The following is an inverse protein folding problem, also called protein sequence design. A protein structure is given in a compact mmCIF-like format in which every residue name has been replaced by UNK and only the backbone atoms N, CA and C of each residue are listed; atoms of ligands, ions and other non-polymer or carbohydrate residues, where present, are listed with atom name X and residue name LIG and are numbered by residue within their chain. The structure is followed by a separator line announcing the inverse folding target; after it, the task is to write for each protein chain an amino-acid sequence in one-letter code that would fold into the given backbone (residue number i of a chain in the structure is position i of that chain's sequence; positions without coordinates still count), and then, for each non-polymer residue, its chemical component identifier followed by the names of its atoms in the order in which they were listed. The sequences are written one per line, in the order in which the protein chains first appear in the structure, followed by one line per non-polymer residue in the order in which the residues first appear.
data_IF_967786622548
#
_entry.id   IF_967786622548
#
_cell.length_a   1.000
_cell.length_b   1.000
_cell.length_c   1.000
_cell.angle_alpha   90.00
_cell.angle_beta   90.00
_cell.angle_gamma   90.00
#
_symmetry.space_group_name_H-M   'P 1'
#
loop_
_entity.id
_entity.type
_entity.pdbx_description
1 polymer ?
#
# COMPACT_ATOMS: atom_id res chain seq x y z
N UNK A 1 0.53 2.79 -74.31
CA UNK A 1 0.35 1.36 -73.80
C UNK A 1 0.83 0.80 -72.99
N UNK A 2 0.60 0.98 -71.47
CA UNK A 2 1.48 0.29 -70.35
C UNK A 2 1.52 1.02 -68.97
N UNK A 3 0.60 0.36 -68.08
CA UNK A 3 -0.18 0.87 -66.97
C UNK A 3 1.05 -0.34 -66.00
N UNK A 4 1.94 0.76 -65.26
CA UNK A 4 2.31 -0.54 -64.14
C UNK A 4 1.76 0.02 -62.67
N UNK A 5 0.63 -0.73 -61.79
CA UNK A 5 0.00 -0.44 -60.77
C UNK A 5 1.28 -1.10 -60.15
N UNK A 6 2.06 -0.53 -59.40
CA UNK A 6 2.81 -0.94 -58.13
C UNK A 6 1.71 -1.03 -56.94
N UNK A 7 0.97 -2.38 -56.52
CA UNK A 7 0.03 -2.60 -55.42
C UNK A 7 1.18 -2.56 -54.13
N UNK A 8 0.67 -1.21 -53.80
CA UNK A 8 1.14 -1.64 -52.34
C UNK A 8 -0.09 -2.36 -51.44
N UNK A 9 1.20 -3.30 -51.23
CA UNK A 9 0.26 -4.86 -50.12
C UNK A 9 -0.19 -4.04 -48.89
N UNK A 10 -1.61 -3.88 -48.62
CA UNK A 10 -1.89 -3.16 -47.15
C UNK A 10 -1.73 -5.05 -46.46
N UNK A 11 -1.14 -4.81 -45.39
CA UNK A 11 -0.97 -5.91 -44.57
C UNK A 11 -2.13 -5.71 -43.83
N UNK A 12 -2.70 -7.05 -43.01
CA UNK A 12 -3.74 -7.45 -42.13
C UNK A 12 -3.57 -6.67 -40.83
N UNK A 13 -3.56 -5.83 -40.34
CA UNK A 13 -3.35 -5.43 -38.73
C UNK A 13 -4.22 -5.34 -37.96
N UNK A 14 -5.12 -6.24 -38.19
CA UNK A 14 -6.84 -6.25 -37.58
C UNK A 14 -6.72 -8.16 -36.34
N UNK A 15 -6.03 -8.69 -37.08
CA UNK A 15 -5.70 -9.91 -36.03
C UNK A 15 -4.75 -10.11 -35.18
N UNK A 16 -3.44 -9.07 -35.11
CA UNK A 16 -2.04 -9.19 -34.12
C UNK A 16 -3.05 -7.64 -32.99
N UNK A 17 -3.56 -7.28 -33.39
CA UNK A 17 -4.04 -5.99 -32.60
C UNK A 17 -5.24 -6.55 -31.69
N UNK A 18 -6.06 -7.67 -31.59
CA UNK A 18 -7.22 -8.76 -31.34
C UNK A 18 -6.36 -9.73 -29.83
N UNK A 19 -5.10 -10.03 -30.70
CA UNK A 19 -4.30 -11.22 -30.57
C UNK A 19 -3.48 -10.05 -28.85
N UNK A 20 -2.65 -9.04 -29.19
CA UNK A 20 -2.27 -8.30 -28.14
C UNK A 20 -3.53 -7.53 -27.22
N UNK A 21 -4.41 -6.95 -27.74
CA UNK A 21 -5.52 -6.73 -26.75
C UNK A 21 -5.91 -8.16 -25.83
N UNK A 22 -6.10 -9.44 -26.85
CA UNK A 22 -6.54 -10.21 -25.45
C UNK A 22 -5.24 -10.63 -24.23
N UNK A 23 -3.76 -10.27 -24.54
CA UNK A 23 -2.90 -10.54 -23.87
C UNK A 23 -2.38 -9.58 -23.04
N UNK A 24 -2.89 -8.20 -23.35
CA UNK A 24 -2.95 -7.09 -22.16
C UNK A 24 -4.21 -7.51 -21.05
N UNK A 25 -5.45 -7.90 -21.37
CA UNK A 25 -6.17 -8.03 -20.73
C UNK A 25 -6.52 -8.97 -19.75
N UNK A 26 -5.23 -10.43 -20.44
CA UNK A 26 -4.88 -11.38 -19.68
C UNK A 26 -3.60 -10.61 -18.32
N UNK A 27 -2.95 -9.96 -18.92
CA UNK A 27 -2.57 -9.51 -18.05
C UNK A 27 -2.86 -8.51 -16.85
N UNK A 28 -3.86 -8.47 -17.11
CA UNK A 28 -4.31 -7.15 -16.01
C UNK A 28 -5.30 -7.86 -15.52
N UNK A 29 -5.62 -9.05 -15.74
CA UNK A 29 -6.80 -10.07 -14.96
C UNK A 29 -6.31 -10.63 -14.01
N UNK A 30 -4.96 -10.93 -14.92
CA UNK A 30 -4.11 -11.88 -13.61
C UNK A 30 -3.73 -10.82 -12.56
N UNK A 31 -3.39 -9.65 -12.82
CA UNK A 31 -2.96 -8.75 -11.81
C UNK A 31 -4.36 -8.87 -10.50
N UNK A 32 -5.03 -8.28 -11.32
CA UNK A 32 -6.33 -8.02 -10.57
C UNK A 32 -6.77 -9.59 -9.63
N UNK A 33 -6.57 -10.22 -10.08
CA UNK A 33 -7.22 -12.21 -9.67
C UNK A 33 -6.28 -12.16 -8.45
N UNK A 34 -4.66 -12.16 -8.62
CA UNK A 34 -3.51 -12.25 -7.55
C UNK A 34 -3.97 -10.93 -6.56
N UNK A 35 -4.71 -9.81 -6.47
CA UNK A 35 -4.69 -8.84 -5.52
C UNK A 35 -5.91 -9.35 -4.39
N UNK A 36 -7.17 -9.88 -5.09
CA UNK A 36 -8.18 -10.50 -4.66
C UNK A 36 -7.77 -11.70 -3.76
N UNK A 37 -6.73 -12.80 -4.49
CA UNK A 37 -6.09 -13.72 -3.65
C UNK A 37 -5.69 -13.59 -2.49
N UNK A 38 -5.01 -12.92 -2.63
CA UNK A 38 -4.03 -11.93 -1.68
C UNK A 38 -5.10 -10.91 -0.49
N UNK A 39 -6.08 -10.68 -1.07
CA UNK A 39 -7.03 -9.92 0.30
C UNK A 39 -8.07 -11.10 0.51
N UNK A 40 -8.35 -12.46 0.34
CA UNK A 40 -9.00 -13.29 0.63
C UNK A 40 -8.06 -13.96 1.85
N UNK A 41 -6.94 -14.69 1.86
CA UNK A 41 -6.04 -14.74 2.34
C UNK A 41 -5.92 -14.21 3.66
N UNK A 42 -5.45 -12.64 3.61
CA UNK A 42 -5.86 -11.36 4.71
C UNK A 42 -6.49 -11.56 5.69
N UNK A 43 -7.96 -11.77 4.87
CA UNK A 43 -9.45 -11.77 5.82
C UNK A 43 -9.07 -13.10 6.61
N UNK A 44 -8.70 -14.43 5.62
CA UNK A 44 -8.97 -15.85 6.34
C UNK A 44 -7.80 -15.93 8.17
N UNK A 45 -6.76 -15.49 7.54
CA UNK A 45 -5.76 -14.57 8.59
C UNK A 45 -6.47 -14.04 9.88
N UNK A 46 -7.23 -12.76 9.48
CA UNK A 46 -7.77 -12.27 10.42
C UNK A 46 -8.75 -12.81 11.54
N UNK A 47 -10.19 -13.81 10.49
CA UNK A 47 -10.61 -14.21 11.28
C UNK A 47 -10.08 -15.42 12.29
N UNK A 48 -8.87 -15.99 12.07
CA UNK A 48 -7.94 -16.71 13.06
C UNK A 48 -7.75 -15.74 14.48
N UNK A 49 -7.42 -15.04 14.21
CA UNK A 49 -6.09 -13.84 14.77
C UNK A 49 -7.49 -13.09 15.89
N UNK A 50 -8.66 -12.95 15.23
CA UNK A 50 -9.98 -12.43 16.34
C UNK A 50 -10.28 -13.86 17.18
N UNK A 51 -10.52 -14.88 16.67
CA UNK A 51 -10.94 -15.91 17.43
C UNK A 51 -9.76 -16.20 18.36
N UNK A 52 -8.51 -16.09 18.19
CA UNK A 52 -7.25 -16.16 19.41
C UNK A 52 -7.71 -15.06 20.44
N UNK A 53 -8.05 -13.68 19.57
CA UNK A 53 -8.19 -12.78 20.89
C UNK A 53 -9.60 -13.00 21.65
N UNK A 54 -10.50 -13.39 21.19
CA UNK A 54 -11.41 -14.23 22.17
C UNK A 54 -11.63 -14.98 23.21
N UNK A 55 -10.36 -16.35 23.05
CA UNK A 55 -9.78 -16.92 23.82
C UNK A 55 -9.00 -15.82 24.76
N UNK A 56 -8.25 -15.20 24.30
CA UNK A 56 -7.50 -14.25 25.41
C UNK A 56 -8.52 -13.39 26.30
N UNK A 57 -9.66 -12.90 25.54
CA UNK A 57 -10.77 -12.28 26.70
C UNK A 57 -11.70 -13.16 27.76
N UNK A 58 -12.20 -14.63 26.93
CA UNK A 58 -12.53 -15.12 27.71
C UNK A 58 -11.42 -15.49 29.36
N UNK A 59 -9.97 -15.95 28.91
CA UNK A 59 -9.08 -15.94 30.47
C UNK A 59 -9.10 -14.51 31.20
N UNK A 60 -9.62 -13.68 30.99
CA UNK A 60 -9.31 -12.60 31.59
C UNK A 60 -10.95 -12.84 32.54
N UNK A 61 -12.38 -13.55 32.19
CA UNK A 61 -13.01 -13.49 32.66
C UNK A 61 -13.05 -14.43 33.70
N UNK A 62 -12.50 -15.59 33.06
CA UNK A 62 -12.14 -16.93 34.67
C UNK A 62 -11.37 -16.25 35.37
N UNK A 63 -10.04 -15.33 35.23
CA UNK A 63 -9.27 -14.09 36.38
C UNK A 63 -10.09 -13.67 36.80
N UNK A 64 -11.28 -12.71 36.43
CA UNK A 64 -12.50 -12.02 37.14
C UNK A 64 -12.81 -12.79 38.31
N UNK A 65 -13.40 -13.96 37.48
CA UNK A 65 -14.46 -14.83 38.86
C UNK A 65 -13.64 -15.41 39.75
N UNK A 66 -12.19 -15.70 39.14
CA UNK A 66 -11.06 -16.38 40.76
C UNK A 66 -11.01 -14.99 41.22
N UNK A 67 -10.98 -13.94 41.42
CA UNK A 67 -10.71 -12.85 41.78
C UNK A 67 -12.11 -12.45 42.90
N UNK A 68 -13.57 -12.16 42.29
CA UNK A 68 -14.86 -11.90 42.99
C UNK A 68 -14.57 -13.52 43.99
N UNK A 69 -14.08 -14.65 43.52
CA UNK A 69 -14.54 -16.07 44.66
C UNK A 69 -13.64 -14.94 45.81
N UNK A 70 -12.02 -15.02 45.66
CA UNK A 70 -11.44 -14.56 46.64
C UNK A 70 -11.96 -13.49 47.88
N UNK A 71 -12.71 -12.35 46.63
CA UNK A 71 -13.20 -11.08 47.55
C UNK A 71 -14.23 -11.67 48.56
N UNK A 72 -15.10 -13.10 48.16
CA UNK A 72 -15.91 -13.33 48.43
C UNK A 72 -15.76 -14.09 50.08
N UNK A 73 -14.32 -14.62 50.05
CA UNK A 73 -13.60 -15.37 51.43
C UNK A 73 -13.37 -14.48 51.70
N UNK A 74 -12.96 -13.53 51.43
CA UNK A 74 -12.05 -12.43 52.50
C UNK A 74 -13.31 -11.57 53.22
N UNK A 75 -14.68 -11.59 52.32
CA UNK A 75 -16.17 -10.85 53.01
C UNK A 75 -16.31 -11.55 54.20
N UNK A 76 -16.64 -13.16 53.94
CA UNK A 76 -16.79 -13.62 54.79
C UNK A 76 -15.50 -13.86 56.15
N UNK A 77 -14.31 -13.81 55.88
CA UNK A 77 -13.71 -13.90 56.95
C UNK A 77 -13.69 -12.70 58.46
N UNK A 78 -14.18 -11.68 57.24
CA UNK A 78 -14.39 -10.29 57.75
C UNK A 78 -15.49 -10.25 58.50
N UNK A 79 -16.22 -10.42 57.92
CA UNK A 79 -17.73 -11.28 58.73
C UNK A 79 -18.10 -11.98 60.33
N UNK A 80 -17.41 -13.17 60.18
CA UNK A 80 -16.90 -14.05 61.16
C UNK A 80 -15.96 -13.16 62.00
N UNK A 81 -15.50 -12.31 62.02
CA UNK A 81 -14.51 -11.66 62.95
C UNK A 81 -15.09 -10.92 63.89
N UNK A 82 -16.56 -10.34 63.15
CA UNK A 82 -17.00 -8.68 63.63
C UNK A 82 -18.10 -9.24 64.43
N UNK A 83 -18.37 -10.46 64.96
CA UNK A 83 -19.33 -11.24 65.59
C UNK A 83 -20.87 -10.76 65.76
N UNK A 84 -21.46 -9.41 65.62
CA UNK A 84 -22.45 -8.47 65.49
C UNK A 84 -23.71 -9.50 64.70
N UNK A 85 -23.17 -9.47 63.66
CA UNK A 85 -24.29 -9.80 61.83
C UNK A 85 -23.87 -10.70 61.85
N UNK A 86 -22.85 -12.07 61.94
CA UNK A 86 -22.37 -13.06 61.67
C UNK A 86 -23.12 -14.39 60.75
N UNK A 87 -23.89 -14.46 62.05
CA UNK A 87 -25.00 -15.39 61.32
C UNK A 87 -25.92 -15.46 60.02
N UNK A 88 -27.00 -13.97 60.03
CA UNK A 88 -27.13 -13.80 59.06
C UNK A 88 -26.92 -13.37 57.70
N UNK A 89 -25.51 -12.99 57.59
CA UNK A 89 -24.43 -12.65 56.27
C UNK A 89 -24.15 -13.92 55.98
N UNK A 90 -23.80 -14.66 56.76
CA UNK A 90 -22.99 -15.95 56.70
C UNK A 90 -23.43 -16.61 55.35
N UNK A 91 -25.26 -16.81 55.62
CA UNK A 91 -25.97 -17.56 54.29
C UNK A 91 -26.14 -17.17 53.69
N UNK A 92 -26.19 -15.90 53.27
CA UNK A 92 -26.34 -14.87 52.30
C UNK A 92 -25.04 -15.28 51.10
N UNK A 93 -23.64 -14.77 52.34
CA UNK A 93 -21.82 -15.17 51.62
C UNK A 93 -21.80 -16.45 50.82
N UNK A 94 -22.49 -17.93 51.86
CA UNK A 94 -22.57 -19.38 51.13
C UNK A 94 -22.66 -19.31 49.87
N UNK A 95 -24.15 -18.69 49.78
CA UNK A 95 -25.01 -18.68 48.47
C UNK A 95 -23.92 -18.30 47.82
N UNK A 96 -23.88 -17.01 47.23
CA UNK A 96 -23.10 -16.41 46.32
C UNK A 96 -21.26 -16.93 46.49
N UNK A 97 -20.79 -17.82 47.03
CA UNK A 97 -19.39 -17.76 47.23
C UNK A 97 -19.81 -19.22 46.14
N UNK A 98 -21.05 -20.13 46.53
CA UNK A 98 -21.05 -21.59 45.90
C UNK A 98 -21.64 -21.07 44.11
N UNK A 99 -22.60 -20.02 43.88
CA UNK A 99 -23.21 -19.14 42.56
C UNK A 99 -21.70 -19.27 41.71
N UNK A 100 -20.60 -18.51 42.38
CA UNK A 100 -19.44 -18.02 41.22
C UNK A 100 -18.54 -19.24 41.36
N UNK A 101 -18.70 -20.35 41.85
CA UNK A 101 -17.93 -21.50 41.95
C UNK A 101 -18.88 -22.33 40.45
N UNK A 102 -19.96 -21.91 40.47
CA UNK A 102 -21.20 -22.61 39.28
C UNK A 102 -20.78 -21.69 38.17
N UNK A 103 -20.02 -20.52 38.53
CA UNK A 103 -19.73 -19.55 37.22
C UNK A 103 -18.41 -19.96 36.50
N UNK A 104 -17.39 -20.15 37.70
CA UNK A 104 -16.43 -20.75 36.89
C UNK A 104 -16.35 -22.05 36.16
N UNK A 105 -17.06 -23.12 36.64
CA UNK A 105 -17.21 -24.23 36.70
C UNK A 105 -17.65 -24.30 34.75
N UNK A 106 -18.78 -23.42 34.86
CA UNK A 106 -19.21 -22.94 33.43
C UNK A 106 -18.56 -22.42 32.64
N UNK A 107 -17.84 -21.40 32.53
CA UNK A 107 -16.72 -20.67 32.00
C UNK A 107 -15.91 -21.50 31.73
N UNK A 108 -15.09 -22.37 32.16
CA UNK A 108 -13.89 -23.17 32.07
C UNK A 108 -14.70 -24.87 31.63
N UNK A 109 -15.74 -25.05 30.91
CA UNK A 109 -16.20 -25.86 30.40
C UNK A 109 -15.04 -26.82 29.52
N UNK A 110 -14.51 -26.16 28.42
CA UNK A 110 -13.78 -26.14 27.36
C UNK A 110 -12.51 -26.61 27.58
N UNK A 111 -11.98 -26.53 28.98
CA UNK A 111 -10.54 -26.82 29.87
C UNK A 111 -10.66 -28.19 30.93
N UNK A 112 -10.59 -29.39 30.66
CA UNK A 112 -10.76 -30.50 31.42
C UNK A 112 -9.64 -30.26 32.63
N UNK A 113 -8.39 -29.69 32.39
CA UNK A 113 -7.34 -29.51 33.48
C UNK A 113 -8.24 -28.38 34.53
N UNK A 114 -8.35 -27.79 34.11
CA UNK A 114 -9.70 -26.89 34.65
C UNK A 114 -10.28 -27.21 35.61
N UNK A 115 -11.34 -27.99 34.89
CA UNK A 115 -12.64 -28.70 35.65
C UNK A 115 -11.91 -29.71 36.75
N UNK A 116 -10.79 -29.97 36.88
CA UNK A 116 -10.24 -31.12 37.67
C UNK A 116 -9.85 -30.25 38.78
N UNK A 117 -9.27 -29.06 38.95
CA UNK A 117 -8.93 -28.04 39.89
C UNK A 117 -10.28 -27.24 40.54
N UNK A 118 -10.92 -27.08 39.74
CA UNK A 118 -12.43 -26.87 40.31
C UNK A 118 -13.27 -27.64 41.00
N UNK A 119 -12.90 -28.62 40.73
CA UNK A 119 -13.64 -30.23 41.35
C UNK A 119 -12.96 -30.25 42.90
N UNK A 120 -11.50 -29.57 42.90
CA UNK A 120 -10.49 -29.97 44.26
C UNK A 120 -11.25 -28.68 44.81
N UNK A 121 -10.99 -27.62 44.31
CA UNK A 121 -11.64 -26.50 44.95
C UNK A 121 -12.86 -26.56 45.35
N UNK A 122 -13.80 -27.22 44.95
CA UNK A 122 -15.13 -27.84 45.01
C UNK A 122 -15.25 -27.85 46.52
N UNK A 123 -14.28 -29.49 46.85
CA UNK A 123 -14.10 -30.03 47.73
C UNK A 123 -13.37 -29.33 48.83
N UNK A 124 -12.44 -28.73 48.95
CA UNK A 124 -12.14 -27.30 49.93
C UNK A 124 -13.41 -27.08 50.35
N UNK A 125 -14.11 -26.32 49.81
CA UNK A 125 -14.90 -25.45 50.02
C UNK A 125 -16.34 -26.47 51.19
N UNK A 126 -16.59 -27.36 50.00
CA UNK A 126 -17.64 -28.06 50.86
C UNK A 126 -16.73 -28.24 52.02
N UNK A 127 -15.66 -29.31 52.36
CA UNK A 127 -15.23 -29.42 53.80
C UNK A 127 -15.20 -27.90 54.48
N UNK A 128 -15.01 -26.45 54.06
CA UNK A 128 -14.80 -25.37 54.72
C UNK A 128 -16.08 -25.04 55.51
N UNK A 129 -17.09 -25.14 54.70
CA UNK A 129 -18.70 -25.04 55.10
C UNK A 129 -18.95 -25.49 55.97
N UNK A 130 -18.32 -27.28 56.22
CA UNK A 130 -19.12 -28.13 57.44
C UNK A 130 -17.81 -27.88 58.34
N UNK A 131 -16.64 -26.93 58.43
CA UNK A 131 -15.78 -26.52 59.55
C UNK A 131 -17.06 -25.37 59.90
N UNK A 132 -17.51 -24.34 59.35
CA UNK A 132 -18.04 -23.19 59.88
C UNK A 132 -19.71 -23.49 60.22
N UNK A 133 -20.09 -24.59 59.84
CA UNK A 133 -21.40 -25.20 60.17
C UNK A 133 -20.99 -25.51 61.70
N UNK A 134 -20.08 -26.09 61.74
CA UNK A 134 -19.89 -26.70 63.25
C UNK A 134 -19.64 -26.09 64.33
N UNK A 135 -18.84 -25.36 63.56
CA UNK A 135 -18.72 -23.36 64.12
C UNK A 135 -19.71 -22.68 65.03
N UNK A 136 -20.21 -22.84 63.72
CA UNK A 136 -21.53 -21.85 64.05
C UNK A 136 -22.83 -22.51 65.57
N UNK A 137 -22.81 -23.55 65.05
CA UNK A 137 -23.48 -24.44 65.76
C UNK A 137 -22.90 -24.35 67.35
N UNK A 138 -21.67 -24.35 67.65
CA UNK A 138 -21.02 -24.19 68.64
C UNK A 138 -21.28 -23.03 69.47
N UNK A 139 -21.51 -21.94 68.38
CA UNK A 139 -21.41 -20.64 69.10
C UNK A 139 -22.87 -20.40 69.35
N UNK A 140 -24.25 -20.97 68.80
CA UNK A 140 -25.23 -21.04 69.52
C UNK A 140 -25.43 -21.13 70.44
N UNK A 141 -25.16 -22.53 70.76
CA UNK A 141 -25.42 -23.46 72.17
C UNK A 141 -24.65 -22.80 73.13
N UNK A 142 -23.23 -22.03 72.70
CA UNK A 142 -22.59 -21.11 74.08
C UNK A 142 -23.20 -19.96 74.65
N UNK A 143 -23.94 -19.16 73.76
CA UNK A 143 -24.73 -18.06 73.77
C UNK A 143 -25.53 -17.93 75.13
N UNK A 144 -25.68 -19.17 75.56
CA UNK A 144 -26.71 -19.52 76.99
C UNK A 144 -25.97 -19.38 78.34
N UNK A 145 -24.60 -19.66 78.21
CA UNK A 145 -23.80 -19.48 79.72
C UNK A 145 -22.94 -17.86 79.56
N UNK A 146 -23.08 -17.23 80.28
CA UNK A 146 -22.44 -15.93 80.65
C UNK A 146 -21.13 -15.77 80.85
N UNK A 147 -19.99 -16.21 80.61
CA UNK A 147 -19.04 -16.27 80.24
C UNK A 147 -18.19 -16.62 78.52
N UNK A 148 -19.02 -17.22 77.84
CA UNK A 148 -18.60 -17.18 76.44
C UNK A 148 -18.19 -16.26 75.55
N UNK A 149 -18.57 -14.64 75.10
CA UNK A 149 -18.00 -14.19 74.52
C UNK A 149 -16.84 -13.26 74.21
N UNK A 150 -16.03 -13.56 75.21
CA UNK A 150 -14.45 -13.42 75.05
C UNK A 150 -13.78 -14.31 74.30
N UNK A 151 -13.67 -15.72 74.17
CA UNK A 151 -12.48 -16.31 73.91
C UNK A 151 -12.88 -17.11 72.55
N UNK A 152 -14.10 -17.06 72.00
CA UNK A 152 -14.41 -18.06 70.74
C UNK A 152 -14.22 -17.51 69.40
N UNK A 153 -13.68 -16.24 69.50
CA UNK A 153 -13.92 -15.13 67.86
C UNK A 153 -12.37 -15.81 67.04
N UNK A 154 -11.58 -15.81 67.91
CA UNK A 154 -10.49 -16.40 67.34
C UNK A 154 -9.96 -17.47 66.63
N UNK A 155 -10.84 -18.34 67.09
CA UNK A 155 -10.77 -19.66 66.39
C UNK A 155 -11.39 -20.42 65.48
N UNK A 156 -12.15 -19.38 64.24
CA UNK A 156 -12.47 -19.62 63.68
C UNK A 156 -12.05 -20.29 62.52
N UNK A 157 -12.47 -21.69 61.73
CA UNK A 157 -11.66 -21.97 60.61
C UNK A 157 -11.34 -21.16 59.44
N UNK A 158 -9.92 -21.21 59.40
CA UNK A 158 -9.40 -20.08 58.18
C UNK A 158 -9.51 -20.90 56.58
N UNK A 159 -9.71 -20.02 55.42
CA UNK A 159 -9.80 -20.69 54.15
C UNK A 159 -8.45 -20.58 53.46
N UNK A 160 -7.81 -21.22 54.26
CA UNK A 160 -5.87 -20.94 53.81
C UNK A 160 -6.03 -22.12 52.95
N UNK A 161 -6.53 -23.47 52.67
CA UNK A 161 -6.40 -24.14 52.05
C UNK A 161 -7.41 -24.13 50.33
N UNK A 162 -8.48 -23.22 50.51
CA UNK A 162 -9.31 -22.52 49.42
C UNK A 162 -8.73 -21.42 48.93
N UNK A 163 -7.31 -20.39 49.42
CA UNK A 163 -6.75 -19.39 48.96
C UNK A 163 -5.43 -19.96 48.38
N UNK A 164 -5.07 -20.97 49.33
CA UNK A 164 -4.10 -21.60 48.34
C UNK A 164 -4.71 -22.56 46.77
N UNK A 165 -5.70 -23.24 46.98
CA UNK A 165 -6.46 -24.20 46.07
C UNK A 165 -6.46 -22.64 44.62
N UNK A 166 -7.36 -21.65 45.39
CA UNK A 166 -7.41 -20.77 44.20
C UNK A 166 -6.20 -19.76 43.60
N UNK A 167 -5.44 -19.69 44.41
CA UNK A 167 -3.74 -18.94 44.17
C UNK A 167 -2.88 -20.12 42.76
N UNK A 168 -3.38 -21.38 43.26
CA UNK A 168 -2.73 -22.19 41.84
C UNK A 168 -3.45 -22.16 40.49
N UNK A 169 -5.07 -22.40 40.51
CA UNK A 169 -5.66 -21.53 39.30
C UNK A 169 -6.09 -21.06 38.49
N UNK A 170 -5.38 -19.43 39.78
CA UNK A 170 -5.31 -18.17 39.17
C UNK A 170 -3.77 -17.99 38.60
N UNK A 171 -2.96 -19.08 38.95
CA UNK A 171 -1.17 -18.95 38.36
C UNK A 171 -1.35 -19.90 36.77
N UNK A 172 -1.94 -20.92 36.89
CA UNK A 172 -2.65 -21.96 36.01
C UNK A 172 -2.92 -20.77 34.64
N UNK A 173 -3.93 -20.50 35.07
CA UNK A 173 -4.94 -19.27 34.19
C UNK A 173 -4.16 -18.26 34.02
N UNK A 174 -2.94 -17.32 34.44
CA UNK A 174 -2.20 -16.52 34.05
C UNK A 174 -1.56 -17.34 33.23
N UNK A 175 -0.47 -18.32 33.14
CA UNK A 175 0.22 -18.94 32.87
C UNK A 175 -0.61 -19.30 30.80
N UNK A 176 -1.64 -20.08 31.20
CA UNK A 176 -2.51 -20.20 30.08
C UNK A 176 -2.28 -18.76 28.95
N UNK A 177 -2.77 -17.58 29.80
CA UNK A 177 -2.94 -16.32 28.92
C UNK A 177 -1.71 -16.07 28.36
N UNK A 178 -0.58 -15.93 28.77
CA UNK A 178 0.62 -15.66 28.75
C UNK A 178 0.91 -16.77 26.72
N UNK A 179 1.01 -17.71 27.26
CA UNK A 179 0.65 -18.93 25.88
C UNK A 179 0.14 -17.77 24.93
N UNK A 180 -1.31 -17.69 25.10
CA UNK A 180 -2.29 -17.56 23.98
C UNK A 180 -2.16 -15.91 23.57
N UNK A 181 -1.52 -15.09 24.55
CA UNK A 181 -0.89 -13.80 24.25
C UNK A 181 0.25 -13.67 22.81
N UNK A 182 1.27 -14.96 23.54
CA UNK A 182 1.63 -15.24 22.43
C UNK A 182 1.45 -15.32 21.14
N UNK A 183 0.66 -16.49 20.70
CA UNK A 183 -0.14 -17.01 20.03
C UNK A 183 -0.44 -15.79 18.96
N UNK A 184 -1.70 -14.92 19.76
CA UNK A 184 -2.27 -14.07 19.05
C UNK A 184 -1.13 -12.93 18.54
N UNK A 185 -0.17 -12.59 19.45
CA UNK A 185 1.02 -11.13 18.78
C UNK A 185 1.41 -12.07 17.65
N UNK A 186 2.01 -13.52 17.31
CA UNK A 186 2.71 -14.17 16.48
C UNK A 186 1.72 -13.78 15.56
N UNK A 187 0.52 -14.55 15.29
CA UNK A 187 -0.20 -14.54 14.67
C UNK A 187 -1.00 -12.99 13.55
N UNK A 188 -0.92 -12.19 14.46
CA UNK A 188 -1.29 -10.48 14.40
C UNK A 188 0.34 -10.01 13.53
N UNK A 189 1.55 -10.37 14.11
CA UNK A 189 2.33 -10.19 13.34
C UNK A 189 2.35 -10.46 12.06
N UNK A 190 2.23 -11.73 11.86
CA UNK A 190 2.49 -12.51 10.43
C UNK A 190 1.56 -12.21 9.37
N UNK A 191 -0.03 -11.59 10.04
CA UNK A 191 -1.11 -10.70 9.13
C UNK A 191 -0.64 -9.14 8.88
N UNK A 192 0.40 -8.88 9.69
CA UNK A 192 0.92 -7.59 9.05
C UNK A 192 1.95 -7.43 8.19
N UNK A 193 2.66 -8.51 8.28
CA UNK A 193 3.57 -8.82 7.35
C UNK A 193 3.01 -8.84 5.95
N UNK A 194 1.91 -9.65 5.19
CA UNK A 194 1.20 -10.33 4.27
C UNK A 194 1.14 -9.33 3.99
N UNK A 195 0.14 -8.16 4.98
CA UNK A 195 -0.32 -6.93 4.20
C UNK A 195 0.41 -6.02 3.94
N UNK A 196 1.38 -5.75 4.37
CA UNK A 196 2.94 -5.12 3.72
C UNK A 196 3.32 -5.26 2.18
N UNK A 197 3.06 -7.21 2.72
CA UNK A 197 4.32 -7.63 1.22
C UNK A 197 3.62 -7.23 -0.27
N UNK A 198 1.97 -7.61 0.53
CA UNK A 198 0.89 -7.63 -0.32
C UNK A 198 0.67 -6.31 -1.15
N UNK A 199 0.81 -4.75 -0.63
CA UNK A 199 0.98 -3.73 -0.73
C UNK A 199 2.26 -2.86 -1.71
N UNK A 200 3.64 -3.63 -1.26
CA UNK A 200 4.38 -3.69 -1.86
C UNK A 200 4.66 -4.28 -2.99
N UNK A 201 4.42 -5.32 -3.16
CA UNK A 201 4.10 -5.95 -4.43
C UNK A 201 3.17 -5.30 -5.08
N UNK A 202 2.16 -5.17 -4.90
CA UNK A 202 0.86 -3.98 -5.68
C UNK A 202 1.59 -2.45 -6.37
N UNK A 203 2.48 -2.25 -5.47
CA UNK A 203 2.85 -0.87 -5.81
C UNK A 203 3.96 -1.12 -7.17
N UNK A 204 4.85 -2.34 -6.62
CA UNK A 204 5.81 -2.66 -7.74
C UNK A 204 5.12 -2.67 -9.27
N UNK A 205 4.02 -3.22 -9.19
CA UNK A 205 3.37 -3.70 -10.45
C UNK A 205 2.77 -2.52 -11.03
N UNK A 206 2.49 -1.23 -10.26
CA UNK A 206 2.28 -0.33 -10.77
C UNK A 206 2.94 0.41 -11.42
N UNK A 207 4.34 0.22 -10.54
CA UNK A 207 5.42 1.17 -11.24
C UNK A 207 5.73 0.39 -12.61
N UNK A 208 5.98 -0.91 -12.41
CA UNK A 208 6.14 -1.49 -13.78
C UNK A 208 5.16 -1.05 -14.73
N UNK A 209 4.16 -1.31 -14.97
CA UNK A 209 2.82 -0.90 -15.83
C UNK A 209 3.09 0.37 -15.89
N UNK A 210 3.49 1.52 -15.21
CA UNK A 210 3.40 2.57 -15.42
C UNK A 210 4.77 3.16 -16.11
N UNK A 211 6.07 2.22 -15.93
CA UNK A 211 7.30 2.66 -16.89
C UNK A 211 7.12 2.24 -18.00
N UNK A 212 6.35 0.94 -18.79
CA UNK A 212 6.36 0.55 -19.78
C UNK A 212 5.13 1.81 -20.69
N UNK A 213 4.17 2.19 -19.82
CA UNK A 213 3.50 3.15 -20.76
C UNK A 213 3.97 4.60 -20.85
N UNK A 214 4.75 5.33 -20.12
CA UNK A 214 5.71 6.30 -20.44
C UNK A 214 6.90 6.05 -21.37
N UNK A 215 6.65 4.59 -21.74
CA UNK A 215 8.04 4.78 -23.03
C UNK A 215 7.39 4.22 -23.93
N UNK A 216 6.12 3.76 -24.14
CA UNK A 216 4.92 3.95 -24.90
C UNK A 216 4.58 5.27 -26.03
N UNK A 217 4.46 6.18 -24.71
CA UNK A 217 4.35 7.59 -24.96
C UNK A 217 5.13 8.22 -25.81
N UNK A 218 6.28 7.74 -25.05
CA UNK A 218 7.41 8.71 -25.81
C UNK A 218 8.19 8.37 -27.24
N UNK A 219 7.29 7.38 -27.48
CA UNK A 219 7.78 6.34 -28.66
C UNK A 219 7.29 6.87 -29.69
N UNK A 220 5.99 6.94 -29.22
CA UNK A 220 4.53 7.75 -30.29
C UNK A 220 4.63 8.70 -29.97
N UNK A 221 5.09 9.95 -29.65
CA UNK A 221 5.83 11.39 -29.75
C UNK A 221 6.85 11.43 -30.54
N UNK A 222 7.68 11.16 -30.64
CA UNK A 222 8.40 10.68 -31.27
C UNK A 222 8.42 10.17 -32.79
N UNK A 223 7.93 9.35 -33.79
CA UNK A 223 7.42 9.40 -34.43
C UNK A 223 5.94 10.00 -35.04
N UNK A 224 5.18 10.57 -33.89
CA UNK A 224 4.42 11.58 -34.80
C UNK A 224 5.69 12.93 -35.11
N UNK A 225 6.55 13.46 -34.20
CA UNK A 225 7.06 14.43 -34.24
C UNK A 225 8.33 14.08 -35.81
N UNK A 226 8.52 12.77 -36.22
CA UNK A 226 9.08 12.15 -37.52
C UNK A 226 8.07 12.42 -38.48
N UNK A 227 6.86 12.04 -38.75
CA UNK A 227 5.67 12.02 -39.55
C UNK A 227 5.68 13.68 -40.13
N UNK A 228 5.25 14.59 -38.93
CA UNK A 228 4.63 16.29 -38.90
C UNK A 228 6.31 16.15 -39.86
N UNK A 229 7.25 16.20 -39.78
CA UNK A 229 8.64 16.42 -40.36
C UNK A 229 8.67 15.70 -41.65
N UNK A 230 8.26 15.05 -41.93
CA UNK A 230 8.45 14.01 -43.09
C UNK A 230 7.10 14.67 -44.41
N UNK A 231 5.84 15.21 -43.44
CA UNK A 231 4.66 15.82 -44.13
C UNK A 231 5.04 16.64 -44.90
N UNK A 232 5.39 18.05 -43.88
CA UNK A 232 6.24 18.96 -44.38
C UNK A 232 7.11 18.82 -45.91
N UNK A 233 8.08 18.23 -45.72
CA UNK A 233 9.03 17.73 -46.76
C UNK A 233 8.36 17.43 -47.93
N UNK A 234 7.58 16.36 -48.01
CA UNK A 234 6.59 15.80 -48.95
C UNK A 234 5.97 16.77 -49.50
N UNK A 235 5.43 17.79 -49.08
CA UNK A 235 4.77 19.02 -49.08
C UNK A 235 5.22 19.97 -50.33
N UNK A 236 6.44 20.27 -49.74
CA UNK A 236 7.56 21.04 -49.85
C UNK A 236 7.65 20.89 -51.65
N UNK A 237 8.16 19.23 -51.48
CA UNK A 237 8.85 18.74 -52.72
C UNK A 237 7.82 18.60 -53.84
N UNK A 238 6.16 18.08 -53.22
CA UNK A 238 5.71 17.92 -54.08
C UNK A 238 5.08 19.75 -54.96
N UNK A 239 5.30 20.77 -54.13
CA UNK A 239 4.93 22.03 -54.85
C UNK A 239 6.25 22.33 -55.78
N UNK A 240 7.12 22.23 -55.62
CA UNK A 240 8.84 22.72 -56.65
C UNK A 240 8.20 21.66 -57.82
N UNK A 241 8.41 20.35 -57.77
CA UNK A 241 7.89 19.34 -58.91
C UNK A 241 7.01 19.89 -59.73
N UNK A 242 5.96 21.05 -59.37
CA UNK A 242 4.56 21.06 -60.12
C UNK A 242 4.77 22.85 -61.35
N UNK A 243 5.94 23.06 -60.52
CA UNK A 243 6.55 24.80 -61.09
C UNK A 243 6.82 23.86 -62.27
N UNK A 244 6.53 24.86 -63.56
CA UNK A 244 7.25 25.27 -64.96
C UNK A 244 8.17 26.19 -64.81
N UNK A 245 8.47 26.98 -64.16
CA UNK A 245 8.85 27.80 -64.18
C UNK A 245 9.86 28.16 -62.90
N UNK A 246 11.25 29.37 -63.23
CA UNK A 246 11.84 29.54 -62.30
C UNK A 246 11.04 30.33 -61.00
N UNK A 247 10.40 31.27 -61.63
CA UNK A 247 9.54 32.23 -60.76
C UNK A 247 8.79 31.84 -59.97
N UNK A 248 7.81 31.09 -60.88
CA UNK A 248 6.95 30.17 -59.94
C UNK A 248 7.38 29.34 -58.71
N UNK A 249 9.00 28.76 -58.92
CA UNK A 249 9.43 27.99 -57.40
C UNK A 249 9.84 29.15 -56.62
N UNK A 250 10.43 30.26 -57.09
CA UNK A 250 10.53 31.06 -56.08
C UNK A 250 9.65 31.86 -55.11
N UNK A 251 8.43 31.93 -55.84
CA UNK A 251 7.11 32.18 -54.99
C UNK A 251 6.64 31.38 -54.05
N UNK A 252 6.83 29.67 -54.19
CA UNK A 252 6.39 28.70 -53.77
C UNK A 252 7.89 29.16 -52.47
N UNK A 253 8.76 29.24 -52.75
CA UNK A 253 9.52 28.99 -51.48
C UNK A 253 9.63 30.38 -50.78
N UNK A 254 9.30 31.42 -51.05
CA UNK A 254 8.80 32.89 -50.20
C UNK A 254 8.19 32.50 -49.40
N UNK A 255 6.81 31.85 -49.99
CA UNK A 255 5.36 31.52 -49.12
C UNK A 255 5.42 30.51 -48.35
N UNK A 256 6.82 29.67 -48.38
CA UNK A 256 6.70 28.32 -47.58
C UNK A 256 7.79 28.80 -46.23
N UNK A 257 8.70 29.38 -46.56
CA UNK A 257 9.97 30.09 -45.70
C UNK A 257 9.27 30.86 -44.96
N UNK A 258 8.51 31.84 -45.43
CA UNK A 258 7.56 32.94 -44.37
C UNK A 258 6.93 32.43 -43.87
N UNK A 259 6.01 31.37 -44.06
CA UNK A 259 5.07 30.29 -43.43
C UNK A 259 6.04 29.65 -42.00
N UNK A 260 7.23 29.24 -42.70
CA UNK A 260 8.15 28.23 -41.52
C UNK A 260 8.84 29.15 -40.01
N UNK A 261 9.10 30.21 -40.90
CA UNK A 261 10.29 30.88 -40.07
C UNK A 261 9.55 32.53 -40.15
N UNK A 262 8.10 32.75 -39.72
CA UNK A 262 7.71 34.30 -39.33
C UNK A 262 8.27 35.11 -38.80
N UNK A 263 9.39 34.79 -38.05
CA UNK A 263 10.07 35.68 -37.13
C UNK A 263 11.23 36.10 -37.59
N UNK A 264 12.09 35.46 -38.82
CA UNK A 264 13.15 35.17 -38.89
C UNK A 264 13.68 35.78 -40.31
N UNK A 265 15.05 36.51 -40.98
CA UNK A 265 15.33 36.99 -41.59
C UNK A 265 16.28 36.56 -42.49
N UNK A 266 16.65 35.97 -43.96
CA UNK A 266 17.30 34.89 -44.12
C UNK A 266 16.86 35.41 -45.88
N UNK A 267 17.71 34.88 -47.04
CA UNK A 267 17.75 34.86 -48.12
C UNK A 267 17.89 33.35 -48.99
N UNK A 268 17.10 33.26 -49.94
CA UNK A 268 17.67 31.88 -50.93
C UNK A 268 18.78 32.58 -52.04
N UNK A 269 19.53 31.99 -52.29
CA UNK A 269 20.63 32.76 -53.70
C UNK A 269 20.62 31.52 -54.71
N UNK A 270 20.80 32.03 -56.05
CA UNK A 270 20.79 31.24 -57.20
C UNK A 270 21.99 31.54 -57.64
N UNK A 271 23.10 30.65 -57.79
CA UNK A 271 23.98 30.99 -58.62
C UNK A 271 23.82 30.83 -60.12
N UNK A 272 24.64 32.22 -60.51
CA UNK A 272 24.33 32.28 -61.93
C UNK A 272 24.87 31.36 -62.97
N UNK A 273 24.65 31.67 -64.16
CA UNK A 273 25.08 30.70 -65.54
C UNK A 273 26.57 30.34 -65.65
N UNK A 274 27.48 31.99 -65.25
CA UNK A 274 28.63 31.84 -64.77
C UNK A 274 29.01 31.25 -63.71
N UNK A 275 28.54 30.67 -62.95
CA UNK A 275 29.02 30.41 -61.70
C UNK A 275 30.29 31.14 -60.62
N UNK A 276 29.26 32.29 -61.01
CA UNK A 276 31.01 33.60 -60.51
C UNK A 276 29.69 34.73 -59.28
N UNK A 277 28.94 34.37 -59.79
CA UNK A 277 28.10 35.25 -58.57
C UNK A 277 26.72 34.35 -58.14
N UNK A 278 26.56 34.97 -56.93
CA UNK A 278 25.55 34.85 -56.11
C UNK A 278 24.05 35.66 -56.17
N UNK A 279 23.00 35.36 -56.79
CA UNK A 279 21.99 36.26 -57.12
C UNK A 279 21.02 36.48 -55.98
N UNK A 280 20.51 36.98 -55.17
CA UNK A 280 19.47 36.58 -54.38
C UNK A 280 18.06 36.81 -54.42
N UNK A 281 17.50 35.57 -54.17
CA UNK A 281 16.50 35.14 -55.29
C UNK A 281 14.84 35.30 -54.44
N UNK A 282 15.09 34.66 -53.58
CA UNK A 282 14.15 34.69 -52.51
C UNK A 282 14.42 35.32 -51.17
N UNK A 283 14.04 36.64 -50.54
CA UNK A 283 14.16 37.23 -49.02
C UNK A 283 12.88 37.13 -48.63
N UNK A 284 13.14 36.93 -47.26
CA UNK A 284 12.20 36.40 -45.96
C UNK A 284 12.71 37.08 -44.55
N UNK A 285 11.74 38.15 -44.29
CA UNK A 285 11.92 39.17 -43.31
C UNK A 285 13.11 40.10 -43.66
N UNK A 286 13.43 40.87 -42.68
CA UNK A 286 14.26 42.11 -43.32
C UNK A 286 15.81 41.59 -43.25
N UNK A 287 16.29 41.07 -44.29
CA UNK A 287 17.24 40.44 -44.40
C UNK A 287 17.78 41.27 -46.27
N UNK A 288 18.98 41.86 -45.61
CA UNK A 288 19.53 42.88 -47.34
C UNK A 288 21.39 42.60 -46.66
N UNK A 289 21.65 42.31 -48.36
CA UNK A 289 22.94 42.36 -48.71
C UNK A 289 23.43 43.23 -50.07
N UNK A 290 24.70 44.42 -49.42
CA UNK A 290 24.84 45.52 -49.47
C UNK A 290 25.90 44.85 -50.72
N UNK A 291 26.05 43.89 -50.81
CA UNK A 291 27.67 43.51 -51.71
C UNK A 291 27.47 42.46 -52.31
N UNK A 292 28.48 42.31 -54.11
CA UNK A 292 28.17 41.13 -54.62
C UNK A 292 28.99 40.25 -54.02
N UNK A 293 28.47 38.91 -53.95
CA UNK A 293 29.00 37.32 -53.38
C UNK A 293 29.45 36.40 -54.39
N UNK A 294 30.57 35.92 -54.28
CA UNK A 294 30.67 35.30 -55.37
C UNK A 294 30.55 33.95 -54.70
N UNK A 295 30.31 32.65 -55.21
CA UNK A 295 30.27 31.13 -54.80
C UNK A 295 31.84 30.61 -54.09
N UNK A 296 32.62 31.27 -54.67
CA UNK A 296 34.23 31.35 -54.07
C UNK A 296 34.47 31.38 -52.95
N UNK A 297 34.13 32.58 -52.75
CA UNK A 297 33.96 33.27 -51.34
C UNK A 297 33.25 33.01 -50.25
N UNK A 298 32.08 32.31 -50.41
CA UNK A 298 31.08 31.45 -49.19
C UNK A 298 32.01 30.57 -49.09
N UNK A 299 32.23 30.55 -47.17
CA UNK A 299 33.01 29.10 -46.89
C UNK A 299 31.99 27.59 -46.65
N UNK A 300 30.70 27.93 -46.82
CA UNK A 300 29.37 26.88 -46.53
C UNK A 300 29.66 26.14 -47.56
N UNK A 301 29.58 26.93 -48.99
CA UNK A 301 29.70 26.31 -50.30
C UNK A 301 30.71 25.69 -50.95
N UNK A 302 32.17 26.14 -50.34
CA UNK A 302 33.44 25.77 -50.56
C UNK A 302 33.31 24.33 -49.46
N UNK A 303 32.92 24.06 -48.64
CA UNK A 303 33.13 22.84 -48.12
C UNK A 303 31.82 22.08 -48.13
N UNK A 304 31.02 22.49 -49.34
CA UNK A 304 29.41 21.94 -49.03
C UNK A 304 28.98 21.26 -47.99
N UNK A 305 29.02 22.28 -46.64
CA UNK A 305 28.52 22.12 -45.31
C UNK A 305 27.83 23.51 -44.74
N UNK A 306 26.29 23.45 -44.70
CA UNK A 306 26.17 24.61 -43.87
C UNK A 306 26.88 24.58 -42.57
N UNK A 307 27.02 26.23 -42.77
CA UNK A 307 27.66 26.74 -41.66
C UNK A 307 26.71 27.70 -40.47
N UNK A 308 26.87 26.37 -39.12
CA UNK A 308 25.77 26.69 -37.93
C UNK A 308 26.54 28.59 -36.97
N UNK A 309 25.74 29.00 -36.43
CA UNK A 309 26.16 30.23 -36.29
C UNK A 309 26.57 29.95 -34.52
N UNK A 310 26.46 28.60 -33.94
CA UNK A 310 26.56 28.55 -32.42
C UNK A 310 28.51 28.00 -32.63
N UNK A 311 28.85 29.31 -32.14
CA UNK A 311 30.54 29.73 -31.68
C UNK A 311 31.28 28.74 -32.09
N UNK A 312 31.83 29.20 -33.51
CA UNK A 312 33.28 29.18 -34.13
C UNK A 312 34.30 29.23 -33.30
N UNK A 313 35.05 28.84 -32.65
CA UNK A 313 36.51 29.11 -32.36
C UNK A 313 37.16 30.21 -33.54
N UNK A 314 36.86 29.82 -34.57
CA UNK A 314 37.54 31.05 -35.73
C UNK A 314 36.68 32.04 -36.65
N UNK A 315 37.60 32.53 -36.75
CA UNK A 315 36.25 33.95 -37.75
C UNK A 315 36.42 33.37 -38.82
N UNK A 316 35.18 32.99 -39.31
CA UNK A 316 34.83 32.35 -40.75
C UNK A 316 35.12 33.93 -41.60
N UNK A 317 35.56 33.91 -42.90
CA UNK A 317 36.22 34.91 -43.32
C UNK A 317 34.79 35.35 -44.54
N UNK A 318 34.22 34.36 -44.62
CA UNK A 318 32.81 34.90 -45.66
C UNK A 318 32.33 35.87 -45.03
N UNK A 319 31.70 36.46 -46.37
CA UNK A 319 30.27 38.12 -45.98
C UNK A 319 29.53 37.61 -45.66
N UNK A 320 28.74 36.68 -46.64
CA UNK A 320 27.04 35.78 -46.58
C UNK A 320 26.99 35.52 -45.09
N UNK A 321 28.82 34.44 -44.41
CA UNK A 321 28.39 34.30 -43.00
C UNK A 321 28.24 35.31 -42.15
N UNK A 322 28.82 36.04 -42.61
CA UNK A 322 29.32 37.36 -41.22
C UNK A 322 27.70 38.20 -41.68
N UNK A 323 27.61 38.23 -42.45
CA UNK A 323 26.10 39.11 -42.25
C UNK A 323 24.88 38.12 -41.31
N UNK A 324 24.99 36.99 -41.25
CA UNK A 324 24.02 36.33 -40.81
C UNK A 324 24.22 35.91 -39.61
N UNK A 325 25.36 36.86 -38.52
CA UNK A 325 25.56 36.38 -37.24
C UNK A 325 25.63 38.11 -36.76
N UNK A 326 24.79 38.59 -37.04
CA UNK A 326 24.64 39.88 -36.40
C UNK A 326 23.36 40.30 -36.03
#
# INVERSE_FOLDING_TARGET
MAIQQKTRKLMPDSHLRRLWQRLRLTRHAGISLGLVIAALLIIWQQVEVIVARNLVNHTFEVLENIQNQQSLILQLKSELQNSTSALSQYQSLQLKILAQLNILKTLTQDNPNQQNNIKLLQSKIDNYFQELDNFILKLKNSKNTSNSKIITYHSYPKPDKINEQLKAIEYYEKNLLNRRREEVNRRGNTVTATAIASLLFAGILSWQTGKERRRQLAKENRLNTQLAFNEIEQELNNHLLACRTKQEAYEILHSFFQSLFPTSSGAIFEINNSRDQLLPTVVIGDFSITELCTPKDCWALRQGQACLGERKIFAIPCQLCKNLFQ
#
